data_IF_927602890212
#
_entry.id   IF_927602890212
#
_cell.length_a   1.000
_cell.length_b   1.000
_cell.length_c   1.000
_cell.angle_alpha   90.00
_cell.angle_beta   90.00
_cell.angle_gamma   90.00
#
_symmetry.space_group_name_H-M   'P 1'
#
loop_
_entity.id
_entity.type
_entity.pdbx_description
1 polymer ?
#
# COMPACT_ATOMS: atom_id res chain seq x y z
N UNK A 1 17.21 -27.30 -0.69
CA UNK A 1 16.97 -26.60 0.40
C UNK A 1 17.00 -24.99 -0.04
N UNK A 2 17.82 -24.37 -0.88
CA UNK A 2 17.93 -22.83 -1.02
C UNK A 2 16.56 -22.49 -1.87
N UNK A 3 16.77 -23.08 -2.68
CA UNK A 3 15.61 -22.83 -3.54
C UNK A 3 13.86 -22.72 -3.35
N UNK A 4 14.05 -23.83 -2.21
CA UNK A 4 12.57 -23.95 -1.61
C UNK A 4 12.31 -22.43 -1.06
N UNK A 5 13.62 -22.27 0.09
CA UNK A 5 13.07 -21.04 0.36
C UNK A 5 12.96 -20.08 -0.08
N UNK A 6 13.98 -19.53 -1.06
CA UNK A 6 13.16 -18.47 -2.20
C UNK A 6 12.22 -18.60 -3.15
N UNK A 7 11.80 -19.84 -3.73
CA UNK A 7 10.63 -19.57 -3.85
C UNK A 7 9.38 -19.41 -3.07
N UNK A 8 9.54 -19.78 -1.80
CA UNK A 8 8.75 -19.27 -0.82
C UNK A 8 8.47 -17.99 -0.10
N UNK A 9 9.87 -17.37 -0.39
CA UNK A 9 9.87 -15.63 0.02
C UNK A 9 9.64 -14.56 -1.21
N UNK A 10 9.49 -15.46 -2.76
CA UNK A 10 9.05 -14.86 -3.53
C UNK A 10 7.34 -15.39 -3.91
N UNK A 11 6.67 -16.23 -3.57
CA UNK A 11 5.54 -16.05 -3.49
C UNK A 11 4.86 -14.64 -2.24
N UNK A 12 5.63 -15.16 -0.97
CA UNK A 12 5.04 -14.24 0.18
C UNK A 12 5.35 -12.89 -0.43
N UNK A 13 6.62 -12.33 -1.07
CA UNK A 13 6.12 -10.92 -1.56
C UNK A 13 5.23 -10.84 -2.60
N UNK A 14 4.44 -11.68 -3.36
CA UNK A 14 3.98 -11.54 -4.43
C UNK A 14 2.92 -11.29 -3.27
N UNK A 15 2.27 -12.08 -2.46
CA UNK A 15 0.79 -11.76 -1.52
C UNK A 15 1.17 -10.76 -0.73
N UNK A 16 2.02 -10.19 -0.55
CA UNK A 16 2.54 -9.19 0.65
C UNK A 16 1.64 -7.48 -0.07
N UNK A 17 0.88 -7.62 -1.26
CA UNK A 17 0.30 -6.57 -2.63
C UNK A 17 -1.48 -6.97 -2.69
N UNK A 18 -1.57 -8.20 -2.56
CA UNK A 18 -3.10 -8.64 -2.68
C UNK A 18 -3.98 -8.56 -1.70
N UNK A 19 -5.18 -8.39 -1.50
CA UNK A 19 -6.11 -8.01 -0.65
C UNK A 19 -6.07 -9.16 0.14
N UNK A 20 -6.35 -10.57 -0.23
CA UNK A 20 -5.94 -11.87 0.33
C UNK A 20 -4.93 -11.93 0.49
N UNK A 21 -4.61 -12.44 2.06
CA UNK A 21 -3.17 -12.98 2.45
C UNK A 21 -3.01 -14.05 3.32
N UNK A 22 -1.58 -14.52 2.89
CA UNK A 22 -1.69 -15.40 4.83
C UNK A 22 -1.08 -14.58 5.75
N UNK A 23 -1.87 -15.25 6.86
CA UNK A 23 -0.83 -14.27 8.19
C UNK A 23 -0.10 -15.32 8.97
N UNK A 24 0.80 -15.79 8.98
CA UNK A 24 2.17 -16.55 9.84
C UNK A 24 1.58 -16.46 11.39
N UNK A 25 0.89 -15.62 12.18
CA UNK A 25 0.89 -15.64 13.34
C UNK A 25 -0.82 -16.38 13.95
N UNK A 26 -1.65 -16.41 13.10
CA UNK A 26 -2.42 -17.20 13.18
C UNK A 26 -3.26 -18.40 11.94
N UNK A 27 -1.94 -18.64 11.13
CA UNK A 27 -1.53 -19.64 10.34
C UNK A 27 -2.75 -19.98 9.00
N UNK A 28 -3.19 -18.53 8.86
CA UNK A 28 -4.49 -18.32 8.45
C UNK A 28 -5.17 -17.77 7.14
N UNK A 29 -6.23 -17.35 6.11
CA UNK A 29 -6.11 -16.85 5.34
C UNK A 29 -6.93 -15.63 5.43
N UNK A 30 -6.52 -14.12 4.94
CA UNK A 30 -7.01 -12.88 5.71
C UNK A 30 -7.28 -12.22 4.27
N UNK A 31 -8.60 -11.50 4.53
CA UNK A 31 -8.79 -10.17 3.84
C UNK A 31 -9.15 -9.41 4.53
N UNK A 32 -8.26 -7.91 4.78
CA UNK A 32 -8.13 -6.93 5.45
C UNK A 32 -8.14 -7.63 6.88
N UNK A 33 -8.59 -7.15 8.14
CA UNK A 33 -8.93 -7.84 9.49
C UNK A 33 -9.49 -8.84 9.49
N UNK A 34 -10.09 -9.57 8.28
CA UNK A 34 -10.95 -10.72 8.98
C UNK A 34 -10.12 -12.04 8.50
N UNK A 35 -10.47 -13.07 9.54
CA UNK A 35 -9.98 -14.18 9.09
C UNK A 35 -11.16 -14.76 7.79
N UNK A 36 -10.78 -15.48 6.84
CA UNK A 36 -11.59 -16.31 5.86
C UNK A 36 -11.26 -18.08 5.46
N UNK A 37 -12.27 -18.78 5.45
CA UNK A 37 -12.26 -20.17 5.20
C UNK A 37 -12.67 -20.29 3.57
N UNK A 38 -12.18 -21.52 2.95
CA UNK A 38 -12.87 -21.91 1.89
C UNK A 38 -13.25 -23.08 1.82
N UNK A 39 -14.34 -23.30 0.90
CA UNK A 39 -15.61 -24.06 0.55
C UNK A 39 -15.89 -24.94 -0.79
N UNK A 40 -14.54 -25.56 -0.90
CA UNK A 40 -13.97 -25.64 -2.54
C UNK A 40 -13.69 -24.19 -3.38
N UNK A 41 -14.25 -23.85 -4.18
CA UNK A 41 -13.84 -22.58 -4.64
C UNK A 41 -14.41 -21.23 -3.98
N UNK A 42 -15.22 -21.42 -3.13
CA UNK A 42 -16.08 -20.71 -2.53
C UNK A 42 -15.88 -19.99 -1.43
N UNK A 43 -15.67 -18.63 -1.21
CA UNK A 43 -15.17 -18.16 0.35
C UNK A 43 -15.63 -17.71 1.09
N UNK A 44 -16.02 -18.28 2.24
CA UNK A 44 -16.74 -17.87 3.57
C UNK A 44 -15.47 -17.11 4.34
N UNK A 45 -16.71 -16.03 4.45
CA UNK A 45 -16.33 -14.80 5.16
C UNK A 45 -17.71 -14.28 6.42
N UNK A 46 -17.60 -14.50 7.36
CA UNK A 46 -18.19 -14.29 8.79
C UNK A 46 -19.86 -14.61 8.45
N UNK A 47 -19.21 -16.24 8.00
CA UNK A 47 -20.67 -17.05 7.87
C UNK A 47 -21.63 -17.09 6.85
N UNK A 48 -21.11 -16.04 5.77
CA UNK A 48 -21.43 -15.47 4.53
C UNK A 48 -20.50 -16.37 3.71
N UNK A 49 -21.33 -17.62 2.40
CA UNK A 49 -20.86 -17.78 1.11
C UNK A 49 -20.49 -16.71 0.23
N UNK A 50 -19.93 -16.68 -0.54
CA UNK A 50 -19.53 -15.86 -1.59
C UNK A 50 -19.23 -16.77 -2.73
N UNK A 51 -19.42 -17.18 -3.73
CA UNK A 51 -18.86 -17.87 -5.11
C UNK A 51 -17.95 -17.83 -5.38
N UNK A 52 -17.00 -18.56 -5.76
CA UNK A 52 -15.42 -18.62 -6.12
C UNK A 52 -15.72 -18.48 -7.49
N UNK A 53 -16.48 -16.93 -8.05
CA UNK A 53 -15.76 -17.25 -9.35
C UNK A 53 -14.43 -16.81 -10.06
N UNK A 54 -14.19 -17.42 -11.17
CA UNK A 54 -12.78 -17.05 -11.26
C UNK A 54 -12.74 -15.41 -11.68
N UNK A 55 -13.24 -14.37 -11.72
CA UNK A 55 -13.12 -12.94 -11.74
C UNK A 55 -13.32 -12.58 -10.14
N UNK A 56 -14.03 -13.10 -9.50
CA UNK A 56 -13.88 -12.78 -7.74
C UNK A 56 -12.39 -13.19 -7.69
N UNK A 57 -11.68 -14.21 -7.70
CA UNK A 57 -11.14 -15.13 -7.66
C UNK A 57 -9.77 -13.87 -7.89
N UNK A 58 -9.55 -13.68 -8.86
CA UNK A 58 -8.64 -12.43 -10.00
C UNK A 58 -8.61 -11.25 -8.99
N UNK A 59 -9.49 -10.46 -8.94
CA UNK A 59 -10.13 -9.54 -7.87
C UNK A 59 -9.27 -9.47 -6.25
N UNK A 60 -9.56 -10.70 -5.89
CA UNK A 60 -8.96 -10.93 -4.32
C UNK A 60 -7.34 -11.14 -4.30
N UNK A 61 -7.15 -11.67 -5.61
CA UNK A 61 -5.44 -12.75 -5.32
C UNK A 61 -4.54 -11.77 -6.19
N UNK A 62 -5.03 -10.65 -7.28
CA UNK A 62 -3.96 -10.48 -8.34
C UNK A 62 -3.39 -8.91 -7.64
N UNK A 63 -1.89 -8.49 -7.82
CA UNK A 63 -1.72 -7.54 -6.79
C UNK A 63 -1.77 -5.68 -7.68
N UNK A 64 -2.13 -6.42 -9.37
CA UNK A 64 -2.00 -5.43 -10.90
C UNK A 64 -3.45 -5.16 -10.42
N UNK A 65 -3.65 -4.50 -11.24
CA UNK A 65 -4.77 -3.68 -11.83
C UNK A 65 -5.41 -4.96 -12.85
N UNK A 66 -6.91 -5.44 -12.38
CA UNK A 66 -7.64 -6.46 -12.55
C UNK A 66 -8.45 -5.79 -14.38
N UNK A 67 -7.94 -6.20 -15.44
CA UNK A 67 -8.61 -5.83 -16.47
C UNK A 67 -10.61 -5.89 -17.15
N UNK A 68 -11.03 -4.77 -16.90
CA UNK A 68 -12.75 -5.20 -16.68
C UNK A 68 -13.04 -6.32 -17.59
N UNK A 69 -12.23 -6.87 -18.49
CA UNK A 69 -13.22 -8.14 -19.13
C UNK A 69 -12.72 -9.27 -18.61
N UNK A 70 -12.30 -9.44 -17.56
CA UNK A 70 -12.30 -10.31 -16.26
C UNK A 70 -12.24 -10.38 -15.44
N UNK A 71 -13.56 -9.75 -15.14
CA UNK A 71 -14.35 -9.73 -14.15
C UNK A 71 -15.93 -9.84 -14.64
N UNK A 72 -17.24 -10.10 -13.80
CA UNK A 72 -18.44 -9.29 -14.05
C UNK A 72 -18.17 -7.90 -13.48
N UNK A 73 -19.83 -7.36 -13.54
CA UNK A 73 -20.30 -6.78 -12.75
C UNK A 73 -20.29 -7.08 -11.55
N UNK A 74 -21.06 -8.25 -11.46
CA UNK A 74 -21.38 -8.78 -10.14
C UNK A 74 -19.92 -9.26 -9.02
N UNK A 75 -19.21 -9.64 -9.76
CA UNK A 75 -17.84 -9.96 -9.34
C UNK A 75 -17.37 -9.07 -8.65
N UNK A 76 -17.20 -7.63 -9.01
CA UNK A 76 -16.68 -6.62 -8.76
C UNK A 76 -17.57 -5.99 -7.14
N UNK A 77 -19.11 -6.15 -7.62
CA UNK A 77 -20.37 -5.95 -6.23
C UNK A 77 -19.88 -6.47 -5.33
N UNK A 78 -19.42 -7.74 -5.33
CA UNK A 78 -18.60 -8.69 -4.50
C UNK A 78 -17.24 -8.24 -3.74
N UNK A 79 -16.52 -7.87 -4.21
CA UNK A 79 -15.39 -7.75 -4.30
C UNK A 79 -15.41 -6.25 -3.53
N UNK A 80 -16.45 -5.39 -4.02
CA UNK A 80 -16.44 -4.18 -2.55
C UNK A 80 -17.16 -4.05 -1.58
N UNK A 81 -18.16 -5.17 -1.71
CA UNK A 81 -18.92 -5.49 -0.65
C UNK A 81 -17.82 -6.10 1.26
N UNK A 82 -16.83 -7.40 0.04
CA UNK A 82 -15.75 -8.21 0.61
C UNK A 82 -14.39 -6.73 1.32
N UNK A 83 -14.17 -5.99 0.32
CA UNK A 83 -13.61 -4.30 0.96
C UNK A 83 -13.89 -3.75 1.92
N UNK A 84 -15.07 -3.68 2.25
CA UNK A 84 -15.78 -2.94 3.07
C UNK A 84 -15.87 -3.47 4.58
N UNK A 85 -16.72 -4.96 4.22
CA UNK A 85 -16.98 -5.93 5.30
C UNK A 85 -15.21 -6.10 6.26
N UNK A 86 -14.40 -6.23 5.67
CA UNK A 86 -13.16 -6.91 6.24
C UNK A 86 -12.23 -5.50 6.25
N UNK A 87 -12.85 -4.30 6.19
CA UNK A 87 -11.95 -2.94 6.65
C UNK A 87 -10.93 -2.73 5.88
N UNK A 88 -10.40 -3.63 4.60
CA UNK A 88 -9.64 -3.73 3.78
C UNK A 88 -9.34 -2.56 3.31
N UNK A 89 -10.57 -1.73 2.73
CA UNK A 89 -10.23 -0.62 2.69
C UNK A 89 -9.65 1.08 3.16
N UNK A 90 -9.87 0.27 4.48
CA UNK A 90 -9.30 2.01 5.36
C UNK A 90 -7.83 1.25 5.51
N UNK A 91 -7.11 2.61 6.42
CA UNK A 91 -6.17 2.66 6.44
C UNK A 91 -5.55 1.61 7.62
N UNK A 92 -4.88 1.28 7.46
CA UNK A 92 -4.28 -0.13 8.41
C UNK A 92 -5.58 -1.35 8.69
N UNK A 93 -6.88 -1.01 7.55
CA UNK A 93 -7.44 -2.10 7.76
C UNK A 93 -8.21 -1.83 9.24
N UNK A 94 -8.89 -0.95 9.56
CA UNK A 94 -9.36 -0.18 10.01
C UNK A 94 -10.50 0.99 10.36
N UNK A 95 -11.40 0.73 10.25
CA UNK A 95 -12.67 1.50 9.94
C UNK A 95 -12.77 2.55 10.83
N UNK A 96 -12.10 3.01 12.31
CA UNK A 96 -12.01 3.78 13.58
C UNK A 96 -11.48 5.01 12.69
N UNK A 97 -10.04 4.66 12.29
CA UNK A 97 -9.18 5.80 11.11
C UNK A 97 -9.80 6.45 10.77
N UNK A 98 -11.06 6.34 9.97
CA UNK A 98 -11.69 7.17 9.02
C UNK A 98 -11.27 7.36 7.58
N UNK A 99 -9.88 7.01 7.09
CA UNK A 99 -8.90 7.28 6.37
C UNK A 99 -8.99 6.10 5.44
N UNK A 100 -8.84 6.67 4.10
CA UNK A 100 -7.99 5.73 3.06
C UNK A 100 -6.85 4.76 3.07
N UNK A 101 -7.08 3.67 2.98
CA UNK A 101 -5.59 2.92 2.46
C UNK A 101 -4.70 3.93 2.39
N UNK A 102 -3.43 3.90 2.80
CA UNK A 102 -2.61 4.66 1.84
C UNK A 102 -1.44 3.40 0.90
N UNK A 103 -2.02 3.49 0.04
CA UNK A 103 -1.11 2.84 -1.09
C UNK A 103 -1.01 3.10 -2.46
N UNK A 104 0.22 3.23 -3.03
CA UNK A 104 0.49 3.93 -3.94
C UNK A 104 0.12 2.57 -5.53
N UNK A 105 0.42 1.74 -5.03
CA UNK A 105 -0.35 0.54 -5.95
C UNK A 105 -1.09 0.65 -7.01
N UNK A 106 -0.93 0.46 -8.53
CA UNK A 106 -1.49 0.67 -8.97
C UNK A 106 -2.93 0.17 -9.41
N UNK A 107 -3.16 -0.78 -8.58
CA UNK A 107 -4.48 -1.53 -8.10
C UNK A 107 -5.81 -0.88 -7.37
N UNK A 108 -4.72 0.16 -6.27
CA UNK A 108 -5.45 0.88 -5.49
C UNK A 108 -5.52 2.03 -6.18
N UNK A 109 -4.67 2.69 -6.99
CA UNK A 109 -5.06 4.02 -7.15
C UNK A 109 -6.18 4.00 -8.41
N UNK A 110 -6.42 2.71 -9.44
CA UNK A 110 -7.28 2.78 -10.43
C UNK A 110 -8.63 2.11 -10.16
N UNK A 111 -8.50 1.45 -8.96
CA UNK A 111 -9.65 -0.06 -8.57
C UNK A 111 -10.49 1.17 -7.43
N UNK A 112 -9.73 0.75 -6.10
CA UNK A 112 -10.12 0.79 -4.98
C UNK A 112 -9.86 2.71 -4.41
N UNK A 113 -9.34 3.17 -5.38
CA UNK A 113 -9.28 4.90 -4.75
C UNK A 113 -10.90 5.19 -4.83
N UNK A 114 -11.38 4.84 -6.30
CA UNK A 114 -12.66 4.82 -6.44
C UNK A 114 -13.62 4.59 -6.00
N UNK A 115 -13.69 3.08 -5.43
CA UNK A 115 -14.67 2.77 -4.53
C UNK A 115 -14.50 3.13 -3.47
N UNK A 116 -13.59 3.65 -2.82
CA UNK A 116 -13.51 4.90 -1.92
C UNK A 116 -13.96 6.02 -1.65
N UNK A 117 -14.07 6.94 -3.24
CA UNK A 117 -14.99 7.98 -3.00
C UNK A 117 -15.83 8.00 -3.58
N UNK A 118 -16.60 6.83 -4.19
CA UNK A 118 -17.63 6.50 -4.12
C UNK A 118 -18.73 6.20 -2.54
N UNK A 119 -17.77 5.57 -1.84
CA UNK A 119 -18.55 5.42 -0.40
C UNK A 119 -18.46 6.72 0.82
N UNK A 120 -17.53 7.74 -0.10
CA UNK A 120 -17.63 8.92 1.15
C UNK A 120 -18.60 10.05 -0.28
N UNK A 121 -18.46 9.55 -1.17
CA UNK A 121 -19.85 10.68 -1.87
C UNK A 121 -21.14 10.43 -1.19
N UNK A 122 -21.34 9.16 -0.85
CA UNK A 122 -22.86 8.56 -0.78
C UNK A 122 -23.06 9.30 1.05
N UNK A 123 -21.97 9.37 2.19
CA UNK A 123 -21.90 9.54 3.29
C UNK A 123 -22.11 11.60 2.96
N UNK A 124 -21.94 12.20 2.19
CA UNK A 124 -21.77 13.71 2.00
C UNK A 124 -23.69 13.83 2.12
N UNK A 125 -24.39 14.67 2.85
CA UNK A 125 -25.55 15.32 3.12
C UNK A 125 -25.41 16.22 1.43
N UNK A 126 -26.73 15.81 1.24
CA UNK A 126 -27.19 16.52 -0.46
C UNK A 126 -27.44 17.85 -0.98
N UNK A 127 -27.25 18.68 0.54
CA UNK A 127 -26.81 19.87 0.30
C UNK A 127 -25.52 20.85 0.58
N UNK A 128 -25.22 20.08 0.57
CA UNK A 128 -23.19 20.85 0.38
C UNK A 128 -23.11 21.00 -1.47
N UNK A 129 -22.85 21.85 -2.21
CA UNK A 129 -22.47 22.29 -3.25
C UNK A 129 -20.76 21.56 -3.58
N UNK A 130 -20.62 20.99 -4.44
CA UNK A 130 -19.37 20.40 -4.78
C UNK A 130 -18.57 21.56 -5.09
N UNK A 131 -17.95 22.44 -4.34
CA UNK A 131 -16.76 22.99 -4.63
C UNK A 131 -15.71 22.46 -4.00
N UNK A 132 -14.71 21.68 -5.10
CA UNK A 132 -13.61 21.03 -4.15
C UNK A 132 -13.29 21.98 -3.42
N UNK A 133 -12.59 21.43 -2.05
CA UNK A 133 -11.94 22.75 -1.52
C UNK A 133 -10.51 22.77 -1.99
N UNK A 134 -10.19 24.10 -2.49
CA UNK A 134 -9.11 24.29 -2.99
C UNK A 134 -8.40 23.46 -1.57
N UNK A 135 -7.47 23.16 -1.63
CA UNK A 135 -6.77 22.70 -0.50
C UNK A 135 -5.37 23.56 -1.07
N UNK A 136 -4.83 24.67 -0.27
CA UNK A 136 -4.14 25.72 -0.31
C UNK A 136 -2.51 24.65 0.31
N UNK A 137 -1.96 24.10 -0.94
CA UNK A 137 -1.09 23.63 -0.45
C UNK A 137 0.48 24.37 -0.44
N UNK A 138 0.68 24.14 0.81
CA UNK A 138 2.33 24.23 0.89
C UNK A 138 2.31 25.85 1.01
N UNK A 139 2.79 26.74 2.26
CA UNK A 139 3.41 27.61 2.86
C UNK A 139 3.77 28.61 1.51
N UNK A 140 3.30 30.05 1.53
CA UNK A 140 4.25 31.18 0.81
C UNK A 140 5.64 30.92 1.52
N UNK A 141 6.20 30.81 -0.56
CA UNK A 141 7.57 31.00 0.01
C UNK A 141 7.95 32.34 0.53
N UNK A 142 8.79 32.46 1.47
CA UNK A 142 9.15 33.64 2.19
C UNK A 142 10.53 34.04 0.91
N UNK A 143 10.42 35.06 0.41
CA UNK A 143 11.46 35.70 -0.34
C UNK A 143 12.84 36.18 0.91
N UNK A 144 12.60 35.78 1.94
CA UNK A 144 13.96 35.75 3.16
C UNK A 144 15.29 35.04 2.55
N UNK A 145 15.76 35.41 2.81
CA UNK A 145 16.61 34.60 2.70
C UNK A 145 17.40 33.24 3.52
N UNK A 146 17.12 32.50 2.78
CA UNK A 146 17.34 31.19 3.93
C UNK A 146 19.45 31.40 3.75
N UNK A 147 20.03 31.61 5.26
CA UNK A 147 21.07 31.20 5.16
C UNK A 147 21.74 30.31 6.22
N UNK A 148 22.42 29.36 4.89
CA UNK A 148 22.91 28.71 5.18
C UNK A 148 24.08 28.10 6.14
N UNK A 149 23.71 28.03 7.50
CA UNK A 149 24.99 27.91 8.19
C UNK A 149 26.18 26.52 7.63
N UNK A 150 26.82 26.63 6.74
CA UNK A 150 27.80 25.29 6.32
C UNK A 150 28.49 25.21 7.79
N UNK A 151 28.59 24.29 8.44
CA UNK A 151 29.44 23.84 9.87
C UNK A 151 30.79 23.17 9.45
N UNK A 152 31.13 24.69 9.42
CA UNK A 152 33.00 24.87 9.27
C UNK A 152 33.66 23.19 9.92
N UNK A 153 33.14 22.85 10.89
CA UNK A 153 33.47 21.42 11.17
C UNK A 153 33.93 20.41 10.42
N UNK A 154 33.00 20.38 9.30
CA UNK A 154 33.14 19.38 8.58
C UNK A 154 34.42 18.94 7.32
N UNK A 155 34.51 20.03 6.96
CA UNK A 155 35.88 20.76 6.36
C UNK A 155 36.65 20.55 7.35
N UNK A 156 37.21 21.15 8.01
CA UNK A 156 38.56 20.43 9.11
C UNK A 156 38.94 18.99 8.85
N UNK A 157 37.75 18.28 9.22
CA UNK A 157 37.78 16.94 9.15
C UNK A 157 38.47 16.27 7.80
N UNK A 158 37.41 16.74 6.85
CA UNK A 158 37.84 16.31 5.34
C UNK A 158 39.14 16.66 5.22
N UNK A 159 39.77 17.93 5.37
CA UNK A 159 41.30 17.97 5.06
C UNK A 159 42.16 17.42 6.06
N UNK A 160 42.05 17.40 7.07
CA UNK A 160 42.89 15.73 7.75
C UNK A 160 42.58 14.81 7.57
N UNK A 161 41.44 13.94 7.01
CA UNK A 161 41.31 12.86 6.33
C UNK A 161 42.43 12.85 4.78
N UNK A 162 42.71 13.84 4.37
CA UNK A 162 42.96 13.77 2.80
C UNK A 162 44.79 14.23 3.08
N UNK A 163 44.83 14.75 4.27
CA UNK A 163 46.35 14.72 4.84
C UNK A 163 47.08 13.61 4.86
N UNK A 164 46.03 12.72 6.21
CA UNK A 164 46.05 11.83 6.47
C UNK A 164 46.56 10.07 4.86
N UNK A 165 45.39 10.35 4.21
CA UNK A 165 45.51 9.55 3.16
C UNK A 165 47.19 9.87 2.34
N UNK A 166 47.42 10.88 2.19
CA UNK A 166 47.88 11.37 0.99
C UNK A 166 49.92 11.14 1.76
N UNK A 167 49.78 11.41 2.97
CA UNK A 167 51.09 11.16 4.31
C UNK A 167 51.40 9.47 4.02
N UNK A 168 50.02 8.52 4.07
CA UNK A 168 50.04 7.20 4.37
C UNK A 168 50.65 6.28 2.92
N UNK A 169 50.59 7.30 1.88
CA UNK A 169 50.71 7.06 0.63
C UNK A 169 52.11 7.10 -0.01
N UNK A 170 53.02 8.28 0.34
CA UNK A 170 54.35 8.91 0.46
C UNK A 170 54.93 7.47 1.03
N UNK A 171 54.37 6.99 2.22
CA UNK A 171 55.19 6.27 3.05
C UNK A 171 55.52 4.89 2.97
N UNK A 172 54.67 4.40 1.70
CA UNK A 172 54.41 2.98 0.72
C UNK A 172 54.80 3.03 0.18
N UNK A 173 55.28 4.03 -0.78
CA UNK A 173 56.11 4.09 -2.20
C UNK A 173 57.84 4.65 -2.05
N UNK A 174 57.89 4.92 -1.07
CA UNK A 174 59.59 5.13 -0.68
C UNK A 174 60.11 4.28 -0.25
#
# INVERSE_FOLDING_TARGET
MKQLIHLKQNLQKSFKKSVLHYNKDFEDHMIGKCMITFENDDIILNEKKYKGTVGLWRLLTHSDVTRPEYYTEDDFKIYKEILIETDSIYQNNDKSTGRAKSSGGAKYVSMISNIWKEINEKKRPITKPTTKPIGEGLRQYTDDHIEYHYNLSLQKKEQEIIIIITKNWYSTFM
#
